data_IF_777597408467
#
_entry.id   IF_777597408467
#
_cell.length_a   1.000
_cell.length_b   1.000
_cell.length_c   1.000
_cell.angle_alpha   90.00
_cell.angle_beta   90.00
_cell.angle_gamma   90.00
#
_symmetry.space_group_name_H-M   'P 1'
#
loop_
_entity.id
_entity.type
_entity.pdbx_description
1 polymer ?
#
# COMPACT_ATOMS: atom_id res chain seq x y z
N UNK A 1 -0.05 -56.48 -5.68
CA UNK A 1 -0.55 -55.13 -5.31
C UNK A 1 -1.86 -55.02 -4.98
N UNK A 2 -2.20 -55.55 -3.80
CA UNK A 2 -4.05 -55.28 -3.50
C UNK A 2 -4.39 -53.83 -3.91
N UNK A 3 -5.63 -53.93 -4.14
CA UNK A 3 -6.41 -52.48 -4.52
C UNK A 3 -6.21 -51.81 -3.74
N UNK A 4 -6.22 -51.78 -2.38
CA UNK A 4 -6.18 -51.13 -0.88
C UNK A 4 -4.42 -50.14 -1.24
N UNK A 5 -3.29 -51.41 -1.84
CA UNK A 5 -2.18 -50.70 -1.37
C UNK A 5 -2.15 -49.66 -2.88
N UNK A 6 -2.39 -49.74 -4.07
CA UNK A 6 -2.85 -48.71 -4.56
C UNK A 6 -3.10 -47.31 -4.74
N UNK A 7 -4.63 -47.31 -3.55
CA UNK A 7 -5.14 -46.25 -3.31
C UNK A 7 -4.57 -45.47 -2.05
N UNK A 8 -4.31 -46.76 -1.43
CA UNK A 8 -3.10 -45.41 -0.52
C UNK A 8 -1.61 -45.08 -1.35
N UNK A 9 -1.04 -45.24 -2.13
CA UNK A 9 -0.44 -44.87 -2.74
C UNK A 9 -0.80 -43.55 -3.60
N UNK A 10 -2.01 -43.28 -4.18
CA UNK A 10 -2.27 -42.18 -4.66
C UNK A 10 -3.40 -41.46 -3.55
N UNK A 11 -3.49 -41.94 -2.32
CA UNK A 11 -3.47 -40.74 -1.48
C UNK A 11 -2.44 -40.03 -1.13
N UNK A 12 -1.47 -40.77 -0.84
CA UNK A 12 0.28 -40.06 -0.74
C UNK A 12 0.43 -39.30 -1.66
N UNK A 13 0.29 -39.65 -2.69
CA UNK A 13 1.08 -39.00 -4.12
C UNK A 13 -0.03 -37.74 -4.07
N UNK A 14 -1.22 -37.95 -4.04
CA UNK A 14 -2.32 -36.20 -3.56
C UNK A 14 -1.58 -35.60 -2.36
N UNK A 15 -1.19 -36.26 -1.07
CA UNK A 15 -1.06 -35.13 -0.04
C UNK A 15 0.29 -34.38 -0.60
N UNK A 16 1.09 -35.49 -1.32
CA UNK A 16 2.67 -34.48 -1.26
C UNK A 16 2.36 -33.66 -2.45
N UNK A 17 1.57 -33.67 -3.49
CA UNK A 17 1.07 -32.64 -4.13
C UNK A 17 0.92 -31.05 -3.78
N UNK A 18 -0.08 -31.78 -2.38
CA UNK A 18 -0.50 -30.32 -1.74
C UNK A 18 0.38 -29.70 -0.56
N UNK A 19 1.60 -30.67 -0.33
CA UNK A 19 2.87 -30.15 1.08
C UNK A 19 3.95 -29.73 -0.05
N UNK A 20 4.18 -30.09 -1.42
CA UNK A 20 4.61 -29.27 -2.45
C UNK A 20 4.35 -27.94 -2.93
N UNK A 21 2.95 -27.69 -2.76
CA UNK A 21 2.44 -26.43 -2.96
C UNK A 21 2.52 -25.34 -2.31
N UNK A 22 3.50 -25.65 -1.01
CA UNK A 22 4.12 -24.21 -0.60
C UNK A 22 5.39 -24.01 -1.01
N UNK A 23 4.98 -23.57 -2.22
CA UNK A 23 5.67 -22.28 -3.11
C UNK A 23 5.52 -21.04 -2.15
N UNK A 24 7.09 -20.57 -1.66
CA UNK A 24 7.10 -19.61 -1.07
C UNK A 24 5.97 -18.82 -2.09
N UNK A 25 4.94 -17.89 -1.24
CA UNK A 25 4.58 -16.92 -1.42
C UNK A 25 5.19 -15.65 -2.19
N UNK A 26 6.03 -16.11 -3.62
CA UNK A 26 6.64 -15.20 -4.40
C UNK A 26 4.82 -14.79 -4.87
N UNK A 27 4.01 -14.13 -4.09
CA UNK A 27 2.69 -13.61 -4.65
C UNK A 27 2.91 -12.77 -6.11
N UNK A 28 3.20 -12.95 -7.14
CA UNK A 28 3.11 -11.97 -8.71
C UNK A 28 2.61 -10.90 -8.04
N UNK A 29 3.05 -10.03 -8.68
CA UNK A 29 3.76 -8.40 -8.77
C UNK A 29 1.69 -7.85 -8.57
N UNK A 30 2.00 -6.76 -7.96
CA UNK A 30 0.38 -6.06 -7.19
C UNK A 30 -0.31 -5.55 -8.42
N UNK A 31 -1.30 -6.16 -8.44
CA UNK A 31 -2.39 -5.87 -9.71
C UNK A 31 -2.52 -4.65 -9.99
N UNK A 32 -2.15 -3.99 -11.45
CA UNK A 32 -2.32 -2.87 -12.28
C UNK A 32 -3.62 -2.79 -11.97
N UNK A 33 -4.21 -3.79 -11.88
CA UNK A 33 -6.05 -3.34 -12.04
C UNK A 33 -6.84 -3.26 -10.07
N UNK A 34 -5.69 -2.63 -9.47
CA UNK A 34 -6.78 -2.87 -8.52
C UNK A 34 -7.39 -1.61 -7.80
N UNK A 35 -7.33 -0.74 -9.46
CA UNK A 35 -7.96 0.62 -8.61
C UNK A 35 -8.75 0.60 -10.27
N UNK A 36 -9.94 1.83 -10.20
CA UNK A 36 -10.46 1.78 -11.64
C UNK A 36 -9.61 2.92 -12.38
N UNK A 37 -9.68 3.06 -13.71
CA UNK A 37 -9.12 4.14 -14.79
C UNK A 37 -9.92 5.51 -14.51
N UNK A 38 -10.93 5.43 -13.54
CA UNK A 38 -11.85 6.75 -13.43
C UNK A 38 -10.94 7.04 -12.09
N UNK A 39 -10.95 6.62 -10.91
CA UNK A 39 -9.66 6.79 -9.93
C UNK A 39 -8.57 7.35 -10.24
N UNK A 40 -7.99 6.27 -11.35
CA UNK A 40 -6.45 6.87 -11.86
C UNK A 40 -6.67 8.15 -12.73
N UNK A 41 -7.85 8.23 -13.34
CA UNK A 41 -7.77 9.69 -13.70
C UNK A 41 -7.99 11.07 -13.06
N UNK A 42 -8.59 10.72 -11.80
CA UNK A 42 -8.50 11.73 -10.68
C UNK A 42 -7.52 12.21 -10.26
N UNK A 43 -6.36 11.04 -9.69
CA UNK A 43 -5.40 11.65 -9.40
C UNK A 43 -4.08 11.73 -10.36
N UNK A 44 -4.15 11.04 -11.23
CA UNK A 44 -3.32 11.95 -12.28
C UNK A 44 -3.43 13.55 -12.85
N UNK A 45 -5.37 14.24 -12.82
CA UNK A 45 -5.56 15.23 -12.68
C UNK A 45 -5.21 15.93 -11.86
N UNK A 46 -5.45 15.83 -10.05
CA UNK A 46 -4.56 15.95 -8.85
C UNK A 46 -3.59 16.38 -8.56
N UNK A 47 -2.64 15.48 -9.12
CA UNK A 47 -1.25 15.45 -8.96
C UNK A 47 -0.79 17.05 -10.00
N UNK A 48 -1.31 17.81 -11.05
CA UNK A 48 -0.87 18.73 -11.74
C UNK A 48 -1.46 19.87 -10.90
N UNK A 49 -1.92 19.95 -9.65
CA UNK A 49 -2.43 21.13 -9.03
C UNK A 49 -1.44 21.32 -7.95
N UNK A 50 -0.39 20.51 -7.50
CA UNK A 50 0.39 20.82 -6.96
C UNK A 50 1.84 21.38 -7.51
N UNK A 51 2.66 22.45 -7.06
CA UNK A 51 3.52 23.59 -7.70
C UNK A 51 4.98 22.20 -8.01
N UNK A 52 5.38 23.24 -8.92
CA UNK A 52 6.69 22.31 -9.86
C UNK A 52 7.74 22.08 -8.59
N UNK A 53 7.58 23.12 -7.51
CA UNK A 53 8.69 22.85 -6.42
C UNK A 53 7.92 21.70 -5.77
N UNK A 54 7.15 22.16 -5.76
CA UNK A 54 6.54 20.45 -4.36
C UNK A 54 6.85 19.40 -5.08
N UNK A 55 6.45 19.24 -6.40
CA UNK A 55 6.48 18.20 -7.38
C UNK A 55 8.37 17.45 -7.00
N UNK A 56 9.27 18.83 -6.95
CA UNK A 56 10.66 18.42 -7.18
C UNK A 56 10.55 17.89 -5.95
N UNK A 57 10.51 18.74 -4.45
CA UNK A 57 11.13 18.36 -2.81
C UNK A 57 10.16 16.95 -2.53
N UNK A 58 9.02 16.35 -3.27
CA UNK A 58 8.55 15.36 -2.94
C UNK A 58 9.10 14.20 -3.22
N UNK A 59 10.18 13.79 -4.72
CA UNK A 59 10.30 13.11 -5.63
C UNK A 59 11.40 12.66 -4.99
N UNK A 60 12.19 13.99 -4.25
CA UNK A 60 13.73 14.41 -3.77
C UNK A 60 13.43 13.07 -2.43
N UNK A 61 12.73 13.51 -1.33
CA UNK A 61 12.68 13.16 0.24
C UNK A 61 12.14 11.94 -0.33
N UNK A 62 11.28 11.57 -1.22
CA UNK A 62 10.71 10.46 -1.65
C UNK A 62 11.86 9.43 -2.08
N UNK A 63 12.56 9.47 -3.16
CA UNK A 63 13.32 8.99 -3.33
C UNK A 63 14.28 8.27 -2.18
N UNK A 64 14.84 9.29 -1.56
CA UNK A 64 15.64 8.92 -0.15
C UNK A 64 14.86 7.82 0.69
N UNK A 65 13.58 8.52 0.63
CA UNK A 65 12.87 7.26 1.72
C UNK A 65 13.06 5.73 0.92
N UNK A 66 13.05 5.70 -0.29
CA UNK A 66 12.58 4.65 -0.90
C UNK A 66 14.13 3.74 -0.89
N UNK A 67 15.65 4.55 -1.13
CA UNK A 67 16.75 4.30 -0.97
C UNK A 67 16.96 3.59 -0.04
N UNK A 68 16.37 4.51 1.54
CA UNK A 68 16.66 3.96 2.71
C UNK A 68 15.94 2.74 3.10
N UNK A 69 14.57 2.08 2.20
CA UNK A 69 14.15 0.73 2.55
C UNK A 69 14.88 -0.06 1.58
N UNK A 70 15.71 -0.10 0.52
CA UNK A 70 16.01 -0.89 -0.21
C UNK A 70 17.69 -0.85 0.68
N UNK A 71 18.35 0.11 1.19
CA UNK A 71 19.37 -0.42 1.87
C UNK A 71 18.81 -1.47 3.09
N UNK A 72 17.52 -1.22 3.98
CA UNK A 72 17.06 -2.22 4.85
C UNK A 72 16.23 -3.26 4.23
N UNK A 73 16.43 -3.97 2.90
CA UNK A 73 16.05 -4.95 2.73
C UNK A 73 15.55 -6.34 3.11
N UNK A 74 16.57 -6.26 4.45
CA UNK A 74 16.55 -7.53 5.38
C UNK A 74 15.93 -7.52 6.58
N UNK A 75 15.09 -6.12 6.86
CA UNK A 75 13.80 -5.73 8.07
C UNK A 75 12.53 -6.43 7.10
N UNK A 76 12.46 -7.18 8.71
CA UNK A 76 10.75 -7.79 8.73
C UNK A 76 9.43 -6.60 8.94
N UNK A 77 10.11 -5.84 9.55
CA UNK A 77 8.77 -5.25 10.14
C UNK A 77 8.69 -3.61 9.41
N UNK A 78 7.36 -3.02 9.05
CA UNK A 78 7.14 -2.28 8.09
C UNK A 78 7.69 -0.95 9.55
N UNK A 79 7.69 -1.12 10.75
CA UNK A 79 7.24 -0.16 11.75
C UNK A 79 8.96 0.13 11.84
N UNK A 80 9.87 -0.27 11.42
CA UNK A 80 11.28 0.28 11.75
C UNK A 80 11.52 0.78 10.45
N UNK A 81 11.04 0.92 9.41
CA UNK A 81 11.30 1.58 8.23
C UNK A 81 10.60 3.36 8.39
N UNK A 82 9.23 3.20 8.98
CA UNK A 82 8.96 4.53 9.57
C UNK A 82 9.19 5.40 11.24
N UNK A 83 10.18 4.28 11.52
CA UNK A 83 11.51 5.52 12.42
C UNK A 83 12.58 5.64 11.98
N UNK A 84 12.92 5.48 10.72
CA UNK A 84 14.11 6.49 10.00
C UNK A 84 13.63 7.59 10.07
N UNK A 85 15.09 8.54 9.80
CA UNK A 85 14.89 9.94 9.77
C UNK A 85 14.78 10.09 8.01
N UNK A 86 14.70 9.57 7.63
CA UNK A 86 14.42 10.14 5.89
C UNK A 86 12.99 9.42 5.76
N UNK A 87 12.06 8.13 6.42
CA UNK A 87 10.64 8.87 6.76
C UNK A 87 10.11 9.81 7.31
N UNK A 88 10.59 10.17 8.53
CA UNK A 88 10.21 11.16 9.44
C UNK A 88 10.55 12.31 8.82
N UNK A 89 12.02 12.87 7.77
CA UNK A 89 11.75 14.17 7.02
C UNK A 89 10.32 14.00 5.99
N UNK A 90 10.51 12.72 5.26
CA UNK A 90 9.34 12.61 4.12
C UNK A 90 7.91 12.90 4.78
N UNK A 91 7.37 12.13 5.93
CA UNK A 91 6.21 12.60 6.77
C UNK A 91 6.00 14.11 6.82
N UNK A 92 6.61 14.86 7.69
CA UNK A 92 6.91 16.27 8.07
C UNK A 92 6.72 17.01 6.73
N UNK A 93 7.50 16.58 5.70
CA UNK A 93 7.26 17.70 4.56
C UNK A 93 5.68 17.46 4.12
N UNK A 94 5.56 16.12 3.87
CA UNK A 94 3.74 16.09 3.56
C UNK A 94 2.58 16.45 4.41
N UNK A 95 2.89 16.84 6.13
CA UNK A 95 2.32 16.97 6.77
C UNK A 95 3.03 18.83 6.85
N UNK A 96 3.19 19.46 6.26
CA UNK A 96 3.29 20.54 6.19
C UNK A 96 3.73 21.42 4.85
N UNK A 97 3.31 20.35 3.62
CA UNK A 97 2.84 20.94 1.96
C UNK A 97 1.58 21.22 2.03
N UNK A 98 1.06 21.66 0.78
CA UNK A 98 -0.30 21.59 0.50
C UNK A 98 -1.24 20.64 0.37
N UNK A 99 -2.61 20.18 0.16
CA UNK A 99 -3.30 19.34 -0.09
C UNK A 99 -3.06 18.61 -1.09
N UNK A 100 -3.35 19.29 -1.71
CA UNK A 100 -2.29 18.88 -3.49
C UNK A 100 -1.35 17.87 -3.04
N UNK A 101 -0.25 17.66 -2.48
CA UNK A 101 0.92 17.01 -2.15
C UNK A 101 0.17 15.36 -2.25
N UNK A 102 -0.77 14.63 -1.05
CA UNK A 102 -1.35 13.93 -1.34
C UNK A 102 -1.51 13.50 -2.76
N UNK A 103 -2.19 13.59 -3.28
CA UNK A 103 -2.40 12.97 -4.95
C UNK A 103 -1.16 12.41 -5.92
N UNK A 104 0.40 12.95 -5.24
CA UNK A 104 1.65 12.11 -5.59
C UNK A 104 1.72 11.16 -4.43
N UNK A 105 1.25 11.47 -3.69
CA UNK A 105 1.68 9.70 -2.08
C UNK A 105 0.33 8.46 -2.87
N UNK A 106 -0.62 9.07 -3.03
CA UNK A 106 -1.43 7.64 -3.98
C UNK A 106 -1.37 7.70 -4.96
N UNK A 107 -0.70 7.88 -6.01
CA UNK A 107 0.19 7.37 -7.08
C UNK A 107 1.68 6.40 -6.78
N UNK A 108 2.05 7.27 -5.78
CA UNK A 108 3.01 6.29 -5.14
C UNK A 108 2.83 5.09 -4.82
N UNK A 109 1.53 5.20 -3.54
CA UNK A 109 1.17 3.95 -2.92
C UNK A 109 0.87 2.66 -4.06
N UNK A 110 -0.08 3.54 -5.14
CA UNK A 110 -0.60 2.40 -6.10
C UNK A 110 0.43 2.12 -7.55
N UNK A 111 1.94 2.30 -7.44
CA UNK A 111 2.95 2.26 -8.14
C UNK A 111 4.33 1.49 -7.63
N UNK A 112 3.86 1.88 -6.34
CA UNK A 112 5.10 1.57 -5.38
C UNK A 112 5.19 -0.31 -5.78
N UNK A 113 6.72 -0.74 -5.39
CA UNK A 113 6.91 -1.83 -5.10
C UNK A 113 7.09 -2.29 -3.77
N UNK A 114 7.23 -1.84 -3.07
CA UNK A 114 6.81 -2.01 -1.49
C UNK A 114 5.89 -2.39 -0.49
N UNK A 115 6.21 -3.68 -0.44
CA UNK A 115 5.01 -4.57 0.62
C UNK A 115 4.28 -3.54 1.37
N UNK A 116 5.20 -2.80 2.16
CA UNK A 116 4.67 -2.18 3.22
C UNK A 116 4.06 -1.27 2.97
N UNK A 117 3.62 -0.57 1.73
CA UNK A 117 3.48 0.99 1.71
C UNK A 117 1.95 1.36 2.13
N UNK A 118 1.29 -0.06 2.34
CA UNK A 118 -0.34 0.39 3.06
C UNK A 118 -0.18 1.12 4.96
N UNK A 119 0.93 0.18 5.08
CA UNK A 119 1.48 1.01 6.66
C UNK A 119 1.71 2.46 6.42
N UNK A 120 2.77 2.88 5.47
CA UNK A 120 2.86 4.52 5.56
C UNK A 120 1.95 5.46 4.88
N UNK A 121 1.26 4.68 3.95
CA UNK A 121 -0.26 5.92 3.39
C UNK A 121 -1.37 5.69 4.57
N UNK A 122 -1.92 4.99 5.53
CA UNK A 122 -2.49 4.98 6.51
C UNK A 122 -2.09 5.95 7.36
N UNK A 123 -0.27 5.78 7.97
CA UNK A 123 0.10 6.44 8.96
C UNK A 123 -0.10 7.95 8.08
N UNK A 124 0.44 8.00 7.01
CA UNK A 124 0.57 10.00 6.52
C UNK A 124 -1.07 9.93 7.25
N UNK A 125 -2.34 9.07 6.39
CA UNK A 125 -3.58 9.61 6.39
C UNK A 125 -4.04 10.25 7.98
N UNK A 126 -3.82 9.10 9.01
CA UNK A 126 -3.82 9.27 10.52
C UNK A 126 -3.42 10.71 10.91
N UNK A 127 -2.10 11.01 10.44
CA UNK A 127 -1.42 11.72 11.22
C UNK A 127 -2.12 13.52 10.14
N UNK A 128 -2.39 13.26 8.76
CA UNK A 128 -3.22 14.57 8.32
C UNK A 128 -4.41 14.51 8.02
N UNK A 129 -5.02 13.79 8.20
CA UNK A 129 -6.86 13.88 8.16
C UNK A 129 -7.53 12.89 8.92
N UNK A 130 -7.48 12.97 10.30
CA UNK A 130 -7.80 11.84 11.41
C UNK A 130 -9.13 11.43 10.97
N UNK A 131 -10.58 12.24 10.71
CA UNK A 131 -11.73 12.20 10.27
C UNK A 131 -11.70 11.43 9.36
N UNK A 132 -11.19 11.70 8.48
CA UNK A 132 -10.99 10.73 6.86
C UNK A 132 -10.65 9.09 7.29
N UNK A 133 -9.75 9.14 8.26
CA UNK A 133 -9.39 8.19 8.32
C UNK A 133 -10.23 7.14 9.20
N UNK A 134 -10.98 7.70 9.98
CA UNK A 134 -12.15 6.83 10.95
C UNK A 134 -13.70 6.72 9.97
N UNK A 135 -13.58 7.67 9.02
CA UNK A 135 -14.90 7.66 7.99
C UNK A 135 -14.30 6.11 7.28
N UNK A 136 -13.03 6.14 6.69
CA UNK A 136 -12.44 4.65 5.98
C UNK A 136 -12.74 3.62 7.02
N UNK A 137 -12.30 3.28 8.22
CA UNK A 137 -12.19 2.55 9.17
C UNK A 137 -13.66 2.09 9.96
N UNK A 138 -14.53 3.13 9.93
CA UNK A 138 -16.25 2.91 10.00
C UNK A 138 -17.07 2.34 8.74
N UNK A 139 -16.78 2.57 7.26
CA UNK A 139 -17.19 1.95 6.65
C UNK A 139 -16.68 0.83 6.19
N UNK A 140 -15.33 0.22 6.93
CA UNK A 140 -14.33 -0.91 6.96
C UNK A 140 -14.67 -1.87 7.87
N UNK A 141 -15.85 -1.38 8.95
CA UNK A 141 -16.14 -2.32 10.25
C UNK A 141 -16.01 -3.74 10.04
N UNK A 142 -15.80 -4.65 8.97
CA UNK A 142 -15.41 -5.83 8.96
C UNK A 142 -14.24 -6.00 8.52
N UNK A 143 -13.75 -5.46 8.42
CA UNK A 143 -12.42 -5.74 7.70
C UNK A 143 -10.94 -5.90 8.35
N UNK A 144 -10.39 -5.30 9.53
CA UNK A 144 -9.27 -5.30 10.10
C UNK A 144 -9.14 -3.92 10.46
N UNK A 145 -7.79 -3.84 10.18
CA UNK A 145 -7.58 -2.44 10.59
C UNK A 145 -7.12 -1.37 9.42
N UNK A 146 -6.81 0.00 9.70
CA UNK A 146 -6.93 0.79 8.69
C UNK A 146 -6.13 0.57 7.82
N UNK A 147 -4.47 0.15 8.03
CA UNK A 147 -3.54 -0.67 7.22
C UNK A 147 -4.24 -1.50 5.83
N UNK A 148 -4.90 -2.90 6.62
CA UNK A 148 -5.37 -3.72 6.11
C UNK A 148 -6.54 -3.63 4.91
N UNK A 149 -7.05 -2.34 5.33
CA UNK A 149 -7.76 -1.76 4.44
C UNK A 149 -7.52 -0.85 3.29
N UNK A 150 -6.28 -0.22 3.81
CA UNK A 150 -5.66 0.07 2.35
C UNK A 150 -4.83 -0.82 1.63
N UNK A 151 -4.49 -2.05 2.35
CA UNK A 151 -3.90 -3.07 1.06
C UNK A 151 -5.04 -4.03 0.68
N UNK A 152 -6.11 -4.74 1.25
CA UNK A 152 -7.31 -5.40 0.64
C UNK A 152 -8.35 -4.41 -0.50
N UNK A 153 -8.63 -3.30 -0.23
CA UNK A 153 -9.56 -1.87 -0.79
C UNK A 153 -8.91 -0.82 -0.96
N UNK A 154 -7.86 -0.69 -1.46
CA UNK A 154 -7.38 0.62 -2.07
C UNK A 154 -8.26 1.60 -2.77
N UNK A 155 -9.15 0.60 -3.49
CA UNK A 155 -10.08 1.87 -4.73
C UNK A 155 -11.20 2.77 -2.92
N UNK A 156 -11.40 1.83 -2.67
CA UNK A 156 -12.44 2.28 -1.32
C UNK A 156 -11.70 3.54 -0.82
N UNK A 157 -11.11 3.31 -0.09
CA UNK A 157 -10.00 4.14 0.83
C UNK A 157 -9.39 5.39 -0.04
N UNK A 158 -9.23 5.03 -1.10
CA UNK A 158 -8.52 6.66 -2.22
C UNK A 158 -9.85 6.98 -2.61
N UNK A 159 -10.96 6.60 -3.22
CA UNK A 159 -12.02 7.58 -3.40
C UNK A 159 -12.70 8.21 -1.98
N UNK A 160 -12.47 7.68 -0.84
CA UNK A 160 -13.25 8.55 0.17
C UNK A 160 -12.19 9.36 0.57
N UNK A 161 -10.52 9.41 0.03
CA UNK A 161 -9.93 10.52 0.25
C UNK A 161 -9.94 11.61 -0.70
N UNK A 162 -10.06 10.63 -2.11
CA UNK A 162 -10.16 11.80 -3.07
C UNK A 162 -11.50 12.91 -2.87
N UNK A 163 -12.29 12.19 -2.34
CA UNK A 163 -13.61 12.85 -2.44
C UNK A 163 -13.54 14.40 -1.52
N UNK A 164 -12.84 13.73 -0.42
CA UNK A 164 -12.17 14.84 0.83
C UNK A 164 -11.45 15.68 0.47
N UNK A 165 -10.82 15.61 -0.39
CA UNK A 165 -10.05 16.51 -0.78
C UNK A 165 -10.28 17.54 -2.08
N UNK A 166 -11.33 16.74 -3.02
CA UNK A 166 -12.19 17.46 -3.49
C UNK A 166 -12.93 18.78 -3.50
N UNK A 167 -13.29 18.73 -2.23
CA UNK A 167 -14.64 19.35 -0.94
C UNK A 167 -13.90 20.52 -0.31
N UNK A 168 -12.08 20.26 -0.52
CA UNK A 168 -12.02 21.28 -0.03
C UNK A 168 -11.47 22.64 -0.06
#
# INVERSE_FOLDING_TARGET
MTKLQILALLLASLALLFFTSCDSEDFQEPDVYKVTPDLRLRINQGMKLSSKSERRTFKEKFDLFQEKCDEMDHITSPYTYMETEEYKDFKNFLLSSSPHIYYLLMDKFLKSRLSFFSNIISDILVSSKPAIADQIAEQMRATGTLEESFYLYPQLCLDIWLDALDTQ
#
